data_IF_740175200857
#
_entry.id   IF_740175200857
#
_cell.length_a   1.000
_cell.length_b   1.000
_cell.length_c   1.000
_cell.angle_alpha   90.00
_cell.angle_beta   90.00
_cell.angle_gamma   90.00
#
_symmetry.space_group_name_H-M   'P 1'
#
loop_
_entity.id
_entity.type
_entity.pdbx_description
1 polymer ?
#
# COMPACT_ATOMS: atom_id res chain seq x y z
N UNK A 1 -21.29 -3.95 -1.90
CA UNK A 1 -20.51 -4.14 -0.38
C UNK A 1 -19.07 -4.07 -0.88
N UNK A 2 -18.16 -3.39 0.47
CA UNK A 2 -17.01 -2.97 -0.17
C UNK A 2 -16.31 -4.38 -0.23
N UNK A 3 -15.16 -4.25 -0.12
CA UNK A 3 -13.95 -5.32 -0.23
C UNK A 3 -13.49 -4.74 1.23
N UNK A 4 -13.34 -7.00 1.71
CA UNK A 4 -12.88 -6.80 2.80
C UNK A 4 -11.33 -6.50 2.81
N UNK A 5 -11.07 -5.43 4.09
CA UNK A 5 -9.43 -4.75 3.94
C UNK A 5 -8.74 -5.75 4.19
N UNK A 6 -7.30 -6.22 4.15
CA UNK A 6 -6.25 -6.89 4.71
C UNK A 6 -6.16 -6.71 6.48
N UNK A 7 -5.70 -7.69 6.70
CA UNK A 7 -5.58 -7.94 8.24
C UNK A 7 -4.78 -6.73 8.61
N UNK A 8 -5.60 -5.93 9.06
CA UNK A 8 -4.83 -4.74 10.04
C UNK A 8 -4.78 -4.93 11.39
N UNK A 9 -4.22 -6.37 11.57
CA UNK A 9 -3.81 -6.45 12.85
C UNK A 9 -2.43 -7.20 13.31
N UNK A 10 -2.15 -7.75 12.48
CA UNK A 10 -1.04 -8.13 12.47
C UNK A 10 -0.52 -8.86 10.63
N UNK A 11 0.88 -8.94 10.80
CA UNK A 11 1.55 -8.65 9.59
C UNK A 11 3.09 -9.84 10.06
N UNK A 12 3.07 -10.73 9.16
CA UNK A 12 4.91 -11.49 9.02
C UNK A 12 6.13 -10.32 8.59
N UNK A 13 7.11 -10.88 9.63
CA UNK A 13 7.89 -10.05 9.05
C UNK A 13 9.26 -10.98 9.10
N UNK A 14 10.34 -10.45 8.21
CA UNK A 14 11.96 -11.79 7.96
C UNK A 14 12.44 -11.25 9.39
N UNK A 15 12.79 -12.60 9.77
CA UNK A 15 13.61 -12.58 10.96
C UNK A 15 14.74 -13.32 10.40
N UNK A 16 15.75 -13.01 10.34
CA UNK A 16 17.03 -14.01 9.37
C UNK A 16 16.51 -14.73 8.31
N UNK A 17 16.89 -16.03 8.54
CA UNK A 17 16.48 -17.48 7.87
C UNK A 17 14.67 -17.74 8.46
N UNK A 18 13.83 -16.94 8.93
CA UNK A 18 12.75 -17.24 9.95
C UNK A 18 11.66 -16.41 9.33
N UNK A 19 10.28 -16.34 9.64
CA UNK A 19 9.19 -15.66 10.03
C UNK A 19 8.86 -15.29 11.43
N UNK A 20 8.28 -14.33 11.49
CA UNK A 20 7.20 -14.05 12.92
C UNK A 20 6.33 -13.59 12.62
N UNK A 21 5.45 -13.63 13.25
CA UNK A 21 4.22 -12.62 13.59
C UNK A 21 4.18 -11.78 14.12
N UNK A 22 4.17 -10.26 13.88
CA UNK A 22 3.92 -9.30 14.80
C UNK A 22 2.46 -8.73 14.84
N UNK A 23 2.01 -8.27 16.12
CA UNK A 23 1.06 -6.86 15.65
C UNK A 23 1.47 -5.66 15.14
N UNK A 24 0.93 -5.36 14.30
CA UNK A 24 1.30 -4.09 13.48
C UNK A 24 1.57 -2.60 14.51
N UNK A 25 0.87 -2.58 15.23
CA UNK A 25 1.22 -1.16 16.13
C UNK A 25 2.66 -1.55 16.78
N UNK A 26 2.93 -2.78 17.34
CA UNK A 26 4.19 -2.93 17.44
C UNK A 26 5.81 -2.59 16.68
N UNK A 27 4.63 -3.22 15.64
CA UNK A 27 5.99 -2.97 14.66
C UNK A 27 6.24 -1.46 14.08
N UNK A 28 5.18 -0.74 14.00
CA UNK A 28 4.99 0.84 13.39
C UNK A 28 5.32 1.42 14.63
N UNK A 29 5.43 1.32 15.87
CA UNK A 29 5.63 2.17 17.53
C UNK A 29 7.43 1.51 16.97
N UNK A 30 8.02 0.34 16.66
CA UNK A 30 9.34 0.00 16.53
C UNK A 30 10.13 1.23 15.53
N UNK A 31 9.62 1.50 14.64
CA UNK A 31 9.88 1.91 13.78
C UNK A 31 9.94 3.75 13.71
N UNK A 32 9.21 4.01 14.82
CA UNK A 32 8.69 5.38 15.20
C UNK A 32 7.71 6.00 14.42
N UNK A 33 6.40 5.60 14.03
CA UNK A 33 5.73 5.70 13.22
C UNK A 33 4.36 4.96 13.89
N UNK A 34 3.08 5.82 13.36
CA UNK A 34 2.09 5.46 14.16
C UNK A 34 1.43 4.30 12.99
N UNK A 35 1.70 3.85 11.85
CA UNK A 35 0.99 2.84 10.92
C UNK A 35 2.11 2.32 10.21
N UNK A 36 1.65 1.58 9.04
CA UNK A 36 2.24 1.15 8.03
C UNK A 36 1.78 1.31 6.52
N UNK A 37 2.64 1.81 5.78
CA UNK A 37 2.13 1.34 4.61
C UNK A 37 3.17 0.15 3.74
N UNK A 38 2.77 -0.72 2.98
CA UNK A 38 2.88 -2.04 2.51
C UNK A 38 3.04 -1.60 1.25
N UNK A 39 4.31 -1.74 0.33
CA UNK A 39 4.74 -1.89 -1.02
C UNK A 39 5.16 -2.96 -1.24
N UNK A 40 4.62 -3.19 -2.89
CA UNK A 40 5.08 -4.28 -2.86
C UNK A 40 6.54 -3.97 -3.35
N UNK A 41 7.40 -4.52 -3.60
CA UNK A 41 9.22 -4.71 -3.86
C UNK A 41 9.34 -3.68 -5.21
N UNK A 42 8.82 -3.78 -6.13
CA UNK A 42 9.50 -2.94 -6.74
C UNK A 42 9.17 -1.65 -6.63
N UNK A 43 7.44 -1.64 -6.33
CA UNK A 43 6.91 -0.28 -6.13
C UNK A 43 7.88 0.77 -4.71
N UNK A 44 8.12 -0.16 -3.64
CA UNK A 44 9.33 0.33 -2.74
C UNK A 44 10.40 0.68 -3.44
N UNK A 45 11.15 -0.25 -4.25
CA UNK A 45 12.58 0.73 -5.24
C UNK A 45 12.39 1.78 -5.80
N UNK A 46 10.76 1.72 -6.09
CA UNK A 46 10.66 2.73 -7.22
C UNK A 46 10.45 4.69 -6.40
N UNK A 47 10.41 4.41 -4.79
CA UNK A 47 10.42 5.36 -3.92
C UNK A 47 12.10 5.66 -4.05
N UNK A 48 13.17 5.60 -4.51
CA UNK A 48 13.91 6.48 -4.47
C UNK A 48 13.83 7.08 -5.18
N UNK A 49 13.42 7.11 -6.59
CA UNK A 49 13.08 8.17 -7.80
C UNK A 49 12.24 9.41 -6.84
N UNK A 50 11.34 9.20 -5.93
CA UNK A 50 10.53 10.44 -5.29
C UNK A 50 11.47 11.45 -4.29
N UNK A 51 10.67 12.43 -4.60
CA UNK A 51 11.16 13.55 -4.02
C UNK A 51 10.75 13.26 -2.61
N UNK A 52 10.12 14.79 -1.86
CA UNK A 52 9.51 14.71 -0.15
C UNK A 52 8.23 14.28 -0.35
N UNK A 53 7.45 14.60 -1.60
CA UNK A 53 5.77 14.48 -1.66
C UNK A 53 5.71 12.97 -2.54
N UNK A 54 4.77 12.09 -1.95
CA UNK A 54 4.58 11.50 -2.41
C UNK A 54 2.91 10.93 -2.48
N UNK A 55 2.46 11.03 -3.93
CA UNK A 55 0.94 10.06 -3.71
C UNK A 55 0.90 8.49 -3.79
N UNK A 56 0.54 7.93 -2.80
CA UNK A 56 0.21 6.40 -2.60
C UNK A 56 -0.98 6.31 -3.33
N UNK A 57 -1.77 5.25 -4.07
CA UNK A 57 -3.01 4.65 -4.21
C UNK A 57 -2.57 3.50 -3.43
N UNK A 58 -4.36 3.18 -3.09
CA UNK A 58 -4.78 1.49 -2.66
C UNK A 58 -5.82 1.65 -3.46
N UNK A 59 -6.59 0.43 -3.03
CA UNK A 59 -7.89 -0.02 -3.82
C UNK A 59 -8.84 0.46 -3.13
N UNK A 60 -9.94 0.75 -3.80
CA UNK A 60 -10.78 1.16 -3.24
C UNK A 60 -10.87 2.50 -1.88
N UNK A 61 -10.26 1.63 -0.91
CA UNK A 61 -10.75 2.29 0.36
C UNK A 61 -9.11 2.00 1.11
N UNK A 62 -9.02 3.07 1.64
CA UNK A 62 -7.67 3.25 2.81
C UNK A 62 -8.32 3.14 4.36
N UNK A 63 -7.68 3.01 5.25
CA UNK A 63 -7.99 3.54 6.83
C UNK A 63 -6.91 3.94 7.25
N UNK A 64 -6.22 5.02 6.50
CA UNK A 64 -5.39 5.62 6.50
C UNK A 64 -5.99 7.08 7.03
N UNK A 65 -4.98 7.42 7.66
CA UNK A 65 -5.63 8.84 8.63
C UNK A 65 -4.67 10.35 8.92
N UNK A 66 -5.22 10.84 8.21
CA UNK A 66 -4.55 12.37 8.37
C UNK A 66 -3.75 12.96 9.30
N UNK A 67 -2.77 13.18 9.55
CA UNK A 67 -1.95 13.59 10.46
C UNK A 67 -0.95 12.80 11.51
N UNK A 68 -1.45 11.46 10.87
CA UNK A 68 -0.20 10.43 11.02
C UNK A 68 0.76 10.22 10.81
N UNK A 69 2.20 9.61 11.16
CA UNK A 69 3.18 9.24 10.82
C UNK A 69 3.30 8.15 10.27
N UNK A 70 3.82 7.56 9.29
CA UNK A 70 3.85 6.05 8.34
C UNK A 70 4.91 5.70 8.15
N UNK A 71 5.33 4.21 8.51
CA UNK A 71 6.71 3.64 8.23
C UNK A 71 6.25 3.26 6.53
N UNK A 72 7.13 3.43 5.54
CA UNK A 72 6.89 2.56 3.78
C UNK A 72 7.90 1.21 4.11
N UNK A 73 7.15 0.08 4.33
CA UNK A 73 7.65 -0.72 4.04
C UNK A 73 7.71 -1.73 2.62
N UNK A 74 8.73 -2.51 2.00
CA UNK A 74 8.40 -3.71 1.31
C UNK A 74 8.10 -4.88 1.62
N UNK A 75 7.09 -5.56 0.82
CA UNK A 75 6.60 -6.60 0.66
C UNK A 75 7.54 -7.48 0.67
N UNK A 76 8.26 -8.44 1.50
CA UNK A 76 9.43 -9.75 0.56
C UNK A 76 8.32 -10.67 0.23
N UNK A 77 6.80 -10.94 0.27
CA UNK A 77 6.03 -12.12 0.18
C UNK A 77 4.76 -11.32 0.24
N UNK A 78 3.86 -11.20 -1.25
CA UNK A 78 2.79 -10.85 -0.87
C UNK A 78 1.83 -11.88 -0.45
N UNK A 79 1.03 -11.51 0.50
CA UNK A 79 -0.09 -11.72 1.11
C UNK A 79 -1.02 -12.35 0.16
N UNK A 80 -2.07 -13.21 0.10
CA UNK A 80 -2.73 -14.01 -0.36
C UNK A 80 -4.35 -14.49 0.02
N UNK A 81 -5.56 -14.49 -0.68
CA UNK A 81 -6.73 -15.33 0.09
C UNK A 81 -7.18 -15.83 -1.18
N UNK A 82 -7.09 -17.79 -0.97
CA UNK A 82 -7.62 -18.25 -1.29
C UNK A 82 -9.47 -18.17 -1.38
N UNK A 83 -10.34 -18.58 -2.25
CA UNK A 83 -11.68 -18.80 -2.34
C UNK A 83 -12.51 -18.49 -0.78
N UNK A 84 -12.98 -18.28 -0.31
CA UNK A 84 -13.71 -18.32 0.92
C UNK A 84 -12.60 -18.56 2.17
N UNK A 85 -11.49 -19.05 2.02
CA UNK A 85 -10.40 -18.80 3.18
C UNK A 85 -10.33 -17.68 3.78
N UNK A 86 -8.94 -17.88 4.64
CA UNK A 86 -8.96 -16.89 5.59
C UNK A 86 -7.45 -16.26 4.42
N UNK A 87 -7.05 -14.90 5.03
CA UNK A 87 -5.85 -14.28 4.26
C UNK A 87 -4.68 -14.88 4.83
N UNK A 88 -3.78 -14.99 3.97
CA UNK A 88 -2.30 -15.74 3.91
C UNK A 88 -1.62 -14.49 3.98
N UNK A 89 -0.71 -14.05 5.57
CA UNK A 89 -0.29 -12.59 5.71
C UNK A 89 0.59 -12.23 4.82
N UNK A 90 0.98 -10.95 4.31
CA UNK A 90 2.06 -10.70 3.42
C UNK A 90 3.71 -10.63 4.47
N UNK A 91 4.62 -10.99 4.60
CA UNK A 91 5.64 -11.01 4.70
C UNK A 91 6.50 -9.71 4.23
N UNK A 92 7.00 -8.95 5.39
CA UNK A 92 7.48 -7.44 5.37
C UNK A 92 8.31 -7.49 5.46
N UNK A 93 9.63 -6.40 5.00
CA UNK A 93 11.47 -6.42 5.60
C UNK A 93 11.14 -5.36 6.17
N UNK A 94 11.18 -5.08 7.95
CA UNK A 94 11.73 -4.00 8.76
C UNK A 94 12.85 -3.80 8.03
N UNK A 95 13.99 -4.01 7.91
CA UNK A 95 14.95 -3.05 8.15
C UNK A 95 15.09 -2.27 6.67
N UNK A 96 14.27 -2.00 5.70
CA UNK A 96 14.03 -1.07 4.62
C UNK A 96 12.85 -0.46 4.79
N UNK A 97 13.18 0.64 5.41
CA UNK A 97 11.42 1.92 5.50
C UNK A 97 12.13 3.41 4.69
N UNK A 98 10.92 3.79 4.51
CA UNK A 98 10.97 5.39 4.73
C UNK A 98 9.94 5.76 5.84
N UNK A 99 9.93 6.72 6.19
CA UNK A 99 8.82 7.61 7.31
C UNK A 99 8.36 9.08 6.27
N UNK A 100 7.17 8.49 7.03
CA UNK A 100 6.43 10.20 6.14
C UNK A 100 4.94 10.34 6.77
N UNK A 101 4.30 11.77 6.77
CA UNK A 101 3.47 12.45 7.62
C UNK A 101 2.22 12.49 6.79
N UNK A 102 1.25 11.27 6.76
CA UNK A 102 0.21 11.70 5.84
C UNK A 102 -0.63 12.29 6.02
N UNK A 103 -0.84 13.83 5.08
CA UNK A 103 -1.48 15.19 4.72
C UNK A 103 -2.51 15.51 4.16
N UNK A 104 -2.91 14.05 3.20
CA UNK A 104 -4.62 14.06 2.49
C UNK A 104 -4.63 12.64 2.38
N UNK A 105 -6.25 12.59 2.22
CA UNK A 105 -6.65 11.13 2.17
C UNK A 105 -8.37 11.71 1.42
N UNK A 106 -8.20 10.73 0.51
CA UNK A 106 -9.18 11.10 -0.65
C UNK A 106 -9.72 9.04 -0.83
N UNK A 107 -11.33 8.84 -0.67
CA UNK A 107 -11.58 7.87 -0.54
C UNK A 107 -12.76 7.43 -2.37
N UNK A 108 -12.42 6.46 -2.78
CA UNK A 108 -13.44 5.74 -4.06
C UNK A 108 -13.14 6.81 -5.19
N UNK A 109 -12.08 7.05 -5.56
CA UNK A 109 -11.57 8.45 -6.74
C UNK A 109 -12.00 7.04 -7.63
N UNK A 110 -12.59 7.27 -8.77
CA UNK A 110 -12.51 6.76 -10.05
C UNK A 110 -11.31 6.70 -10.99
N UNK A 111 -10.76 5.50 -10.92
CA UNK A 111 -9.01 5.78 -11.81
C UNK A 111 -9.14 6.56 -12.55
N UNK A 112 -10.14 6.84 -13.76
CA UNK A 112 -10.21 8.16 -15.04
C UNK A 112 -10.48 9.37 -14.50
N UNK A 113 -10.45 9.40 -13.17
CA UNK A 113 -11.13 10.54 -12.61
C UNK A 113 -9.78 11.42 -11.68
N UNK A 114 -8.46 9.93 -11.61
CA UNK A 114 -7.33 10.81 -10.80
C UNK A 114 -6.62 11.86 -11.64
N UNK A 115 -6.00 12.70 -11.19
CA UNK A 115 -6.03 14.41 -11.97
C UNK A 115 -4.33 13.71 -12.27
N UNK A 116 -3.83 14.55 -13.54
CA UNK A 116 -2.26 14.57 -13.69
C UNK A 116 -1.63 14.87 -12.51
N UNK A 117 -1.60 15.64 -11.83
CA UNK A 117 -1.11 16.48 -10.25
C UNK A 117 -1.18 15.31 -9.30
N UNK A 118 -1.69 14.64 -9.19
CA UNK A 118 -2.10 13.01 -8.10
C UNK A 118 -0.70 12.40 -9.29
N UNK A 119 -0.89 11.84 -10.00
CA UNK A 119 0.27 11.07 -11.04
C UNK A 119 1.67 11.87 -10.94
N UNK A 120 1.79 12.90 -11.13
CA UNK A 120 3.11 13.92 -10.93
C UNK A 120 3.81 13.79 -9.51
N UNK A 121 2.73 13.51 -8.49
CA UNK A 121 3.44 13.43 -7.43
C UNK A 121 3.69 11.55 -6.71
N UNK A 122 3.09 10.60 -7.54
CA UNK A 122 2.89 9.49 -7.33
C UNK A 122 4.40 8.40 -8.06
N UNK A 123 4.42 7.00 -7.78
CA UNK A 123 5.64 6.42 -8.33
C UNK A 123 5.98 6.89 -9.62
N UNK A 124 7.14 6.29 -10.04
CA UNK A 124 7.55 6.80 -11.22
C UNK A 124 6.42 5.60 -12.77
N UNK A 125 6.54 4.43 -11.74
CA UNK A 125 5.73 3.26 -12.88
C UNK A 125 4.48 3.31 -12.99
N UNK A 126 3.52 4.77 -12.33
CA UNK A 126 2.18 5.15 -11.88
C UNK A 126 2.14 6.53 -12.51
N UNK A 127 2.11 6.78 -13.60
CA UNK A 127 2.44 8.14 -13.99
C UNK A 127 0.68 8.37 -14.94
N UNK A 128 -0.02 7.85 -15.07
CA UNK A 128 -1.62 7.75 -15.57
C UNK A 128 -2.58 6.93 -15.68
N UNK A 129 -3.27 6.69 -15.82
CA UNK A 129 -4.68 6.24 -15.10
C UNK A 129 -4.71 4.45 -15.99
N UNK A 130 -3.86 4.60 -17.22
CA UNK A 130 -3.68 3.35 -17.13
C UNK A 130 -2.32 2.15 -16.29
N UNK A 131 -1.51 2.72 -16.27
CA UNK A 131 -0.63 2.29 -15.16
C UNK A 131 -1.02 2.21 -13.57
N UNK A 132 -1.44 3.23 -13.46
CA UNK A 132 -2.42 3.17 -12.24
C UNK A 132 -3.34 1.56 -12.12
N UNK A 133 -4.20 1.17 -13.09
CA UNK A 133 -5.11 0.01 -13.31
C UNK A 133 -4.44 -1.00 -14.04
N UNK A 134 -3.17 -1.14 -14.19
CA UNK A 134 -2.20 -2.35 -14.14
C UNK A 134 -2.06 -2.59 -12.71
N UNK A 135 -1.33 -1.17 -12.07
CA UNK A 135 -0.93 -1.51 -11.00
C UNK A 135 -1.72 -1.96 -9.45
N UNK A 136 -3.10 -1.63 -9.61
CA UNK A 136 -4.23 -1.99 -8.57
C UNK A 136 -4.47 -3.63 -9.39
N UNK A 137 -4.23 -3.68 -10.56
CA UNK A 137 -4.43 -5.32 -11.00
C UNK A 137 -3.35 -6.40 -10.27
N UNK A 138 -2.20 -5.95 -10.49
CA UNK A 138 -1.15 -6.50 -10.12
C UNK A 138 -0.89 -6.55 -8.68
N UNK A 139 -1.46 -5.70 -7.80
CA UNK A 139 -1.41 -5.58 -6.79
C UNK A 139 -2.51 -7.05 -6.06
N UNK A 140 -3.56 -6.71 -6.38
CA UNK A 140 -4.77 -6.97 -5.69
C UNK A 140 -5.52 -8.60 -5.97
N UNK A 141 -5.09 -8.83 -7.48
CA UNK A 141 -5.72 -10.31 -7.83
C UNK A 141 -5.61 -11.15 -7.01
N UNK A 142 -4.13 -11.43 -5.72
CA UNK A 142 -4.16 -12.27 -5.35
C UNK A 142 -5.02 -12.37 -3.90
N UNK A 143 -5.26 -11.24 -3.76
CA UNK A 143 -6.17 -10.76 -2.40
C UNK A 143 -7.88 -11.10 -2.58
N UNK A 144 -8.01 -10.85 -3.98
CA UNK A 144 -9.42 -10.82 -4.78
C UNK A 144 -9.58 -11.55 -5.81
N UNK A 145 -9.06 -12.92 -5.46
CA UNK A 145 -9.57 -14.06 -6.94
C UNK A 145 -10.84 -13.94 -7.19
N UNK A 146 -11.57 -13.50 -7.04
CA UNK A 146 -13.08 -13.72 -7.74
C UNK A 146 -12.99 -12.94 -7.99
N UNK A 147 -12.60 -11.31 -8.20
CA UNK A 147 -12.93 -10.50 -9.36
C UNK A 147 -11.91 -10.30 -10.52
N UNK A 148 -12.36 -10.00 -11.70
CA UNK A 148 -11.65 -10.21 -12.70
C UNK A 148 -10.82 -8.65 -12.65
N UNK A 149 -9.95 -8.40 -13.81
CA UNK A 149 -9.12 -7.05 -13.96
C UNK A 149 -9.77 -6.12 -13.87
N UNK A 150 -10.90 -5.92 -14.63
CA UNK A 150 -11.72 -4.57 -15.03
C UNK A 150 -12.77 -4.14 -13.44
N UNK A 151 -13.44 -5.60 -12.79
CA UNK A 151 -13.81 -5.32 -11.62
C UNK A 151 -13.22 -4.56 -11.11
N UNK A 152 -11.49 -4.86 -10.40
CA UNK A 152 -10.69 -4.16 -9.69
C UNK A 152 -10.92 -2.89 -10.13
N UNK A 153 -10.50 -2.64 -11.02
CA UNK A 153 -10.45 -0.62 -11.77
C UNK A 153 -11.71 -0.14 -11.28
N UNK A 154 -12.81 -0.97 -11.58
CA UNK A 154 -13.98 -0.46 -11.56
C UNK A 154 -14.30 0.18 -9.73
N UNK A 155 -13.85 -0.08 -8.96
CA UNK A 155 -13.88 0.07 -7.49
C UNK A 155 -13.04 1.43 -7.26
N UNK A 156 -12.47 1.80 -8.05
CA UNK A 156 -11.52 2.73 -8.15
C UNK A 156 -10.50 2.92 -6.97
N UNK A 157 -9.81 3.96 -6.67
CA UNK A 157 -8.61 4.08 -5.88
C UNK A 157 -9.11 5.08 -4.40
N UNK A 158 -8.47 4.65 -3.19
CA UNK A 158 -7.99 5.63 -2.62
C UNK A 158 -6.68 6.42 -2.39
N UNK A 159 -6.70 7.61 -2.21
CA UNK A 159 -5.07 8.49 -2.50
C UNK A 159 -5.08 8.42 -1.09
N UNK A 160 -3.86 8.28 -0.92
CA UNK A 160 -3.37 8.96 0.39
C UNK A 160 -2.05 9.91 -0.43
N UNK A 161 -2.10 11.39 0.29
CA UNK A 161 -1.06 12.01 0.00
C UNK A 161 0.36 11.74 1.32
N UNK A 162 1.64 11.77 1.18
CA UNK A 162 2.38 11.60 2.32
C UNK A 162 3.74 12.96 1.80
N UNK A 163 3.73 13.26 2.97
CA UNK A 163 5.29 14.30 3.09
C UNK A 163 6.39 13.22 3.75
N UNK A 164 7.29 13.03 2.63
CA UNK A 164 8.12 12.06 3.36
C UNK A 164 9.19 13.13 4.02
N UNK A 165 9.66 11.94 5.04
CA UNK A 165 11.01 12.47 5.94
C UNK A 165 12.49 12.74 4.71
N UNK A 166 13.50 13.42 5.10
CA UNK A 166 14.46 13.27 4.25
C UNK A 166 15.61 12.02 4.65
N UNK A 167 16.37 11.39 4.02
CA UNK A 167 17.01 10.59 4.20
C UNK A 167 18.78 10.67 4.01
#
# INVERSE_FOLDING_TARGET
MPLPISNSRHVAVADGASERVVAISDLAASLGADALIRLHEDDFAALAGVGRDLVHFNLERTINRVGLAYALLPIRRPGRRRPGGPEELPVLDPTRFRTGLCTEIRQGVPVSAVTPELFAASLPTIRDAEALAAALVRRYRSLFPDLAPAEIVARGCAVTRLRLDET
#
